data_IF_541207022436
#
_entry.id   IF_541207022436
#
_cell.length_a   1.000
_cell.length_b   1.000
_cell.length_c   1.000
_cell.angle_alpha   90.00
_cell.angle_beta   90.00
_cell.angle_gamma   90.00
#
_symmetry.space_group_name_H-M   'P 1'
#
loop_
_entity.id
_entity.type
_entity.pdbx_description
1 polymer ?
#
# COMPACT_ATOMS: atom_id res chain seq x y z
N UNK A 1 51.17 -29.19 18.26
CA UNK A 1 50.16 -28.61 17.45
C UNK A 1 49.27 -28.59 18.60
N UNK A 2 48.84 -27.54 18.73
CA UNK A 2 47.86 -27.22 19.51
C UNK A 2 46.66 -26.59 19.51
N UNK A 3 45.96 -27.70 19.68
CA UNK A 3 44.38 -27.21 19.53
C UNK A 3 43.84 -25.93 20.17
N UNK A 4 43.47 -25.22 18.94
CA UNK A 4 42.32 -24.21 19.74
C UNK A 4 41.41 -24.64 19.79
N UNK A 5 40.55 -24.37 20.49
CA UNK A 5 39.37 -24.72 21.15
C UNK A 5 38.51 -23.88 20.40
N UNK A 6 37.71 -23.74 19.34
CA UNK A 6 36.90 -22.60 18.96
C UNK A 6 35.85 -21.83 19.66
N UNK A 7 36.45 -20.31 19.93
CA UNK A 7 35.67 -19.38 21.05
C UNK A 7 33.94 -19.59 20.75
N UNK A 8 33.37 -20.05 21.95
CA UNK A 8 31.92 -19.89 21.73
C UNK A 8 31.38 -18.55 21.04
N UNK A 9 30.49 -18.28 20.44
CA UNK A 9 29.63 -17.49 19.83
C UNK A 9 29.02 -16.44 21.20
N UNK A 10 29.05 -15.30 21.40
CA UNK A 10 28.11 -14.52 22.11
C UNK A 10 27.60 -14.92 22.25
N UNK A 11 26.76 -14.94 23.53
CA UNK A 11 24.59 -15.27 23.44
C UNK A 11 24.23 -13.80 22.82
N UNK A 12 23.08 -14.49 21.40
CA UNK A 12 22.43 -13.11 20.80
C UNK A 12 21.51 -12.68 21.85
N UNK A 13 21.60 -11.06 21.89
CA UNK A 13 20.41 -10.52 22.73
C UNK A 13 19.60 -10.47 21.89
N UNK A 14 18.26 -11.48 22.45
CA UNK A 14 17.24 -11.31 21.81
C UNK A 14 15.96 -10.06 22.99
N UNK A 15 15.75 -9.20 22.26
CA UNK A 15 14.88 -8.28 22.03
C UNK A 15 13.44 -8.99 23.40
N UNK A 16 13.61 -7.94 24.41
CA UNK A 16 12.33 -8.95 25.21
C UNK A 16 10.20 -8.88 24.35
N UNK A 17 10.58 -9.83 24.34
CA UNK A 17 8.73 -9.51 24.01
C UNK A 17 7.50 -9.00 24.52
N UNK A 18 7.69 -7.77 23.96
CA UNK A 18 6.54 -6.64 24.35
C UNK A 18 5.52 -6.86 23.73
N UNK A 19 4.63 -7.45 24.66
CA UNK A 19 2.95 -7.24 24.33
C UNK A 19 2.15 -5.97 23.23
N UNK A 20 2.87 -5.07 23.87
CA UNK A 20 2.98 -3.70 22.92
C UNK A 20 3.39 -3.31 22.19
N UNK A 21 3.23 -2.72 21.29
CA UNK A 21 3.73 -2.06 20.24
C UNK A 21 3.46 -0.66 21.12
N UNK A 22 5.14 0.15 21.23
CA UNK A 22 4.93 1.64 21.34
C UNK A 22 4.34 2.58 20.87
N UNK A 23 3.23 3.69 21.44
CA UNK A 23 3.00 4.75 20.82
C UNK A 23 3.91 5.52 19.98
N UNK A 24 3.36 5.77 18.75
CA UNK A 24 4.43 7.17 18.24
C UNK A 24 4.43 8.47 18.93
N UNK A 25 5.65 8.23 19.49
CA UNK A 25 5.70 9.26 20.48
C UNK A 25 6.13 11.00 19.82
N UNK A 26 5.78 10.97 18.61
CA UNK A 26 6.01 12.29 17.23
C UNK A 26 4.73 12.75 16.60
N UNK A 27 4.19 13.26 17.21
CA UNK A 27 2.74 14.19 16.62
C UNK A 27 3.34 14.80 15.29
N UNK A 28 2.73 14.61 14.20
CA UNK A 28 3.22 15.55 12.96
C UNK A 28 3.43 16.76 13.58
N UNK A 29 2.82 17.71 14.25
CA UNK A 29 2.32 19.33 14.74
C UNK A 29 3.62 19.68 15.30
N UNK A 30 4.10 18.48 16.38
CA UNK A 30 5.17 18.87 17.50
C UNK A 30 6.53 19.17 16.64
N UNK A 31 6.62 18.06 15.55
CA UNK A 31 7.56 17.76 14.43
C UNK A 31 7.71 19.19 13.58
N UNK A 32 6.69 19.50 12.83
CA UNK A 32 6.38 20.91 12.37
C UNK A 32 6.99 21.63 12.71
N UNK A 33 6.09 21.72 14.38
CA UNK A 33 6.60 23.07 14.94
C UNK A 33 7.97 23.26 15.86
N UNK A 34 8.48 22.33 15.78
CA UNK A 34 10.06 21.97 15.79
C UNK A 34 11.04 22.04 14.78
N UNK A 35 10.57 22.39 13.65
CA UNK A 35 11.40 22.46 12.37
C UNK A 35 12.08 20.71 12.14
N UNK A 36 11.51 19.96 12.60
CA UNK A 36 11.82 17.95 12.80
C UNK A 36 11.28 17.71 11.63
N UNK A 37 11.57 16.58 10.84
CA UNK A 37 10.49 15.81 10.28
C UNK A 37 10.07 15.16 11.30
N UNK A 38 8.75 15.15 11.07
CA UNK A 38 7.77 14.14 12.00
C UNK A 38 7.19 13.05 11.30
N UNK A 39 7.56 11.91 11.62
CA UNK A 39 6.83 10.56 11.07
C UNK A 39 5.66 10.41 11.62
N UNK A 40 4.69 10.70 10.67
CA UNK A 40 3.00 9.87 11.34
C UNK A 40 2.63 8.89 10.80
N UNK A 41 2.56 7.85 11.66
CA UNK A 41 2.78 6.32 11.06
C UNK A 41 1.26 5.85 10.40
N UNK A 42 1.16 5.50 9.11
CA UNK A 42 0.05 5.17 8.88
C UNK A 42 -0.52 3.26 9.54
N UNK A 43 -1.75 3.19 10.23
CA UNK A 43 -1.99 2.51 11.02
C UNK A 43 -3.38 1.62 10.11
N UNK A 44 -3.67 0.49 10.36
CA UNK A 44 -4.95 0.20 10.04
C UNK A 44 -6.58 1.38 10.56
N UNK A 45 -6.42 1.98 11.88
CA UNK A 45 -7.34 2.61 12.40
C UNK A 45 -7.08 3.86 11.81
N UNK A 46 -6.21 4.42 11.88
CA UNK A 46 -6.48 6.09 11.03
C UNK A 46 -6.22 6.49 10.23
N UNK A 47 -6.25 5.23 8.98
CA UNK A 47 -5.84 5.24 7.54
C UNK A 47 -7.51 4.85 7.22
N UNK A 48 -7.52 5.69 5.49
CA UNK A 48 -8.02 5.26 4.40
C UNK A 48 -7.28 5.10 3.10
N UNK A 49 -8.18 3.80 2.17
CA UNK A 49 -7.06 3.29 0.85
C UNK A 49 -8.01 4.32 -0.67
N UNK A 50 -7.26 4.65 -1.59
CA UNK A 50 -7.68 5.24 -2.63
C UNK A 50 -7.37 4.49 -3.39
N UNK A 51 -8.38 3.69 -4.34
CA UNK A 51 -7.59 3.34 -5.73
C UNK A 51 -8.28 4.02 -6.86
N UNK A 52 -7.16 4.63 -7.46
CA UNK A 52 -7.66 5.62 -8.67
C UNK A 52 -7.66 5.09 -9.86
N UNK A 53 -8.11 4.57 -10.40
CA UNK A 53 -8.21 4.79 -12.21
C UNK A 53 -7.22 3.57 -12.29
N UNK A 54 -7.04 2.44 -11.31
CA UNK A 54 -6.47 0.92 -12.49
C UNK A 54 -7.51 0.19 -13.07
N UNK A 55 -7.45 0.82 -14.35
CA UNK A 55 -8.48 0.89 -15.68
C UNK A 55 -7.57 -0.09 -16.53
N UNK A 56 -7.97 -0.99 -17.47
CA UNK A 56 -7.40 -1.98 -17.68
C UNK A 56 -6.82 -1.31 -18.90
N UNK A 57 -7.41 -0.16 -19.52
CA UNK A 57 -6.63 0.92 -21.18
C UNK A 57 -5.54 1.60 -20.34
N UNK A 58 -5.59 2.40 -19.53
CA UNK A 58 -4.40 2.78 -18.67
C UNK A 58 -3.54 2.47 -18.19
N UNK A 59 -3.64 1.26 -17.44
CA UNK A 59 -2.59 -0.16 -17.15
C UNK A 59 -2.01 -0.48 -18.32
N UNK A 60 -2.69 -1.27 -19.12
CA UNK A 60 -1.88 -1.44 -20.63
C UNK A 60 -1.01 -0.74 -21.20
N UNK A 61 -1.24 0.42 -21.21
CA UNK A 61 -0.08 1.80 -21.24
C UNK A 61 1.52 2.17 -20.67
N UNK A 62 1.03 1.45 -19.65
CA UNK A 62 2.67 2.16 -18.67
C UNK A 62 3.13 1.27 -19.16
N UNK A 63 4.48 1.50 -19.01
CA UNK A 63 5.77 1.28 -19.44
C UNK A 63 7.27 1.96 -18.18
N UNK A 64 6.56 1.77 -17.36
CA UNK A 64 7.95 1.86 -15.91
C UNK A 64 8.01 0.73 -14.97
N UNK A 65 7.45 -0.49 -15.33
CA UNK A 65 7.34 -1.69 -14.82
C UNK A 65 8.53 -2.59 -15.95
N UNK A 66 9.09 -3.66 -14.78
CA UNK A 66 9.96 -4.55 -15.63
C UNK A 66 8.45 -5.71 -16.28
N UNK A 67 7.29 -5.66 -15.85
CA UNK A 67 6.19 -6.30 -16.15
C UNK A 67 5.10 -5.92 -15.99
N UNK A 68 3.85 -5.80 -16.89
CA UNK A 68 2.69 -5.83 -16.38
C UNK A 68 2.17 -6.43 -14.83
N UNK A 69 2.36 -8.15 -15.23
CA UNK A 69 2.16 -8.83 -14.47
C UNK A 69 2.78 -7.99 -13.15
N UNK A 70 4.20 -7.76 -12.64
CA UNK A 70 4.83 -7.09 -11.56
C UNK A 70 3.64 -6.25 -10.98
N UNK A 71 3.41 -5.23 -11.99
CA UNK A 71 2.31 -3.99 -11.69
C UNK A 71 0.77 -4.51 -10.98
N UNK A 72 0.47 -5.38 -12.06
CA UNK A 72 -0.34 -5.83 -11.75
C UNK A 72 -0.59 -6.33 -10.22
N UNK A 73 0.19 -7.34 -10.12
CA UNK A 73 0.26 -8.21 -8.77
C UNK A 73 0.41 -6.69 -7.74
N UNK A 74 1.26 -5.99 -7.28
CA UNK A 74 1.59 -4.64 -6.75
C UNK A 74 0.06 -4.28 -6.64
N UNK A 75 -0.55 -4.20 -7.43
CA UNK A 75 -1.94 -3.16 -7.36
C UNK A 75 -3.53 -4.35 -6.76
N UNK A 76 -2.94 -5.43 -6.68
CA UNK A 76 -4.12 -6.45 -6.31
C UNK A 76 -3.46 -6.70 -4.48
N UNK A 77 -1.94 -6.72 -4.83
CA UNK A 77 -1.43 -6.84 -3.22
C UNK A 77 -2.19 -5.77 -2.30
N UNK A 78 -2.09 -4.39 -2.73
CA UNK A 78 -2.68 -3.22 -2.21
C UNK A 78 -3.93 -3.63 -1.32
N UNK A 79 -4.72 -3.94 -2.72
CA UNK A 79 -6.41 -4.09 -2.23
C UNK A 79 -6.40 -4.95 -1.43
N UNK A 80 -6.00 -6.44 -1.52
CA UNK A 80 -5.96 -7.03 -0.46
C UNK A 80 -5.25 -6.92 0.70
N UNK A 81 -4.50 -6.40 0.85
CA UNK A 81 -4.15 -6.07 2.24
C UNK A 81 -4.56 -4.57 2.97
N UNK A 82 -5.39 -3.82 2.11
CA UNK A 82 -6.49 -3.24 2.71
C UNK A 82 -7.93 -3.67 3.03
N UNK A 83 -8.16 -4.89 2.42
CA UNK A 83 -9.45 -5.53 2.50
C UNK A 83 -8.92 -6.51 3.84
N UNK A 84 -7.88 -6.98 4.03
CA UNK A 84 -7.82 -7.86 4.97
C UNK A 84 -7.47 -7.04 6.74
N UNK A 85 -7.14 -6.00 6.64
CA UNK A 85 -6.83 -5.08 7.59
C UNK A 85 -8.20 -4.52 7.88
N UNK A 86 -9.11 -4.49 7.31
CA UNK A 86 -10.43 -4.03 7.08
C UNK A 86 -10.85 -2.86 6.97
N UNK A 87 -9.69 -1.70 6.48
CA UNK A 87 -9.07 -0.09 6.25
C UNK A 87 -10.34 0.01 4.83
N UNK A 88 -11.19 0.71 5.29
CA UNK A 88 -12.03 1.64 4.60
C UNK A 88 -11.62 2.27 2.83
N UNK A 89 -11.99 1.39 1.90
CA UNK A 89 -11.38 1.52 0.62
C UNK A 89 -12.57 2.35 -0.06
N UNK A 90 -11.84 3.47 -1.05
CA UNK A 90 -12.85 4.46 -2.27
C UNK A 90 -11.84 3.70 -3.28
N UNK A 91 -13.06 3.35 -4.60
CA UNK A 91 -12.31 3.10 -5.71
C UNK A 91 -12.90 4.13 -6.83
N UNK A 92 -12.31 4.79 -7.54
CA UNK A 92 -12.49 5.73 -8.80
C UNK A 92 -12.30 5.10 -9.97
N UNK A 93 -12.98 5.40 -11.02
CA UNK A 93 -12.80 5.43 -12.35
C UNK A 93 -13.30 6.21 -13.43
N UNK A 94 -12.12 6.98 -14.18
CA UNK A 94 -12.16 7.69 -15.15
C UNK A 94 -12.55 7.55 -16.81
N UNK A 95 -13.84 7.89 -17.23
CA UNK A 95 -14.23 7.31 -18.77
C UNK A 95 -13.86 5.95 -18.95
N UNK A 96 -14.68 5.59 -18.13
CA UNK A 96 -14.36 3.48 -18.19
C UNK A 96 -14.73 3.23 -19.77
N UNK A 97 -15.86 4.36 -20.65
CA UNK A 97 -16.45 4.08 -21.35
C UNK A 97 -15.56 4.26 -23.29
N UNK A 98 -14.26 4.77 -22.43
CA UNK A 98 -13.44 4.77 -23.57
C UNK A 98 -12.02 3.66 -23.62
N UNK A 99 -11.28 4.63 -24.09
CA UNK A 99 -9.82 4.23 -23.77
C UNK A 99 -9.02 4.01 -22.71
N UNK A 100 -9.39 4.36 -21.68
CA UNK A 100 -9.16 3.76 -20.31
C UNK A 100 -10.13 2.55 -19.75
N UNK A 101 -10.74 2.22 -20.44
CA UNK A 101 -11.48 0.57 -20.09
C UNK A 101 -12.18 0.74 -18.79
N UNK A 102 -12.76 -0.69 -18.49
CA UNK A 102 -13.07 -0.78 -17.01
C UNK A 102 -12.33 -0.93 -15.93
N UNK A 103 -12.66 -0.86 -14.61
CA UNK A 103 -12.06 -0.89 -13.57
C UNK A 103 -10.97 -2.25 -13.34
N UNK A 104 -9.76 -2.28 -13.68
CA UNK A 104 -9.27 -4.11 -13.01
C UNK A 104 -10.36 -5.16 -12.54
N UNK A 105 -10.45 -6.00 -13.08
CA UNK A 105 -11.63 -7.45 -12.37
C UNK A 105 -11.08 -7.86 -11.03
N UNK A 106 -9.90 -7.91 -10.82
CA UNK A 106 -9.58 -8.33 -9.55
C UNK A 106 -10.08 -7.65 -8.08
N UNK A 107 -9.88 -5.82 -8.49
CA UNK A 107 -10.17 -4.83 -7.60
C UNK A 107 -11.90 -4.85 -7.43
N UNK A 108 -12.28 -4.99 -8.57
CA UNK A 108 -13.93 -5.32 -8.37
C UNK A 108 -14.64 -6.74 -7.85
N UNK A 109 -13.80 -7.68 -7.44
CA UNK A 109 -14.25 -8.79 -6.93
C UNK A 109 -13.55 -9.04 -5.53
N UNK A 110 -12.54 -8.32 -5.03
CA UNK A 110 -12.06 -8.17 -3.70
C UNK A 110 -12.93 -7.02 -3.27
N UNK A 111 -13.92 -5.96 -3.84
CA UNK A 111 -14.37 -5.19 -3.40
C UNK A 111 -16.26 -4.86 -4.17
N UNK A 112 -16.33 -6.54 -4.13
CA UNK A 112 -17.65 -6.62 -4.81
C UNK A 112 -19.04 -5.61 -3.97
N UNK A 113 -18.75 -5.69 -2.74
CA UNK A 113 -19.78 -5.20 -2.26
C UNK A 113 -19.56 -3.88 -2.10
N UNK A 114 -18.60 -2.80 -2.57
CA UNK A 114 -18.23 -1.37 -2.71
C UNK A 114 -18.78 -0.99 -4.37
N UNK A 115 -19.10 0.67 -4.17
CA UNK A 115 -19.37 1.11 -5.26
C UNK A 115 -17.96 1.74 -5.84
N UNK A 116 -17.87 1.86 -7.40
CA UNK A 116 -17.12 2.43 -8.07
C UNK A 116 -17.58 3.81 -8.35
N UNK A 117 -16.98 4.96 -7.94
CA UNK A 117 -16.78 6.44 -8.53
C UNK A 117 -16.41 6.56 -9.64
N UNK A 118 -17.25 6.73 -10.73
CA UNK A 118 -18.01 6.82 -12.18
C UNK A 118 -17.61 8.47 -12.67
N UNK A 119 -16.20 8.95 -12.71
CA UNK A 119 -16.05 10.46 -13.53
C UNK A 119 -16.16 10.11 -14.82
N UNK A 120 -16.81 11.34 -15.20
CA UNK A 120 -17.21 11.95 -16.87
C UNK A 120 -16.06 12.26 -17.31
N UNK A 121 -14.61 12.70 -16.31
CA UNK A 121 -13.82 14.00 -17.23
C UNK A 121 -13.04 14.28 -16.20
N UNK A 122 -13.56 14.41 -15.17
CA UNK A 122 -12.04 15.29 -14.00
C UNK A 122 -11.38 14.63 -13.99
N UNK A 123 -10.20 15.39 -14.08
CA UNK A 123 -8.99 14.36 -13.87
C UNK A 123 -8.33 14.15 -12.31
N UNK A 124 -8.60 15.08 -12.11
CA UNK A 124 -8.21 14.97 -10.11
C UNK A 124 -9.48 14.36 -9.08
N UNK A 125 -9.65 13.35 -9.39
CA UNK A 125 -10.19 12.69 -8.86
C UNK A 125 -11.10 13.68 -7.20
N UNK A 126 -10.11 14.46 -6.90
CA UNK A 126 -10.14 15.31 -5.42
C UNK A 126 -11.25 15.68 -5.62
N UNK A 127 -11.18 16.69 -7.16
CA UNK A 127 -12.04 18.22 -7.34
C UNK A 127 -13.25 17.39 -8.42
N UNK A 128 -13.58 16.37 -8.52
CA UNK A 128 -15.02 15.80 -8.85
C UNK A 128 -15.83 15.65 -7.17
N UNK A 129 -16.97 16.86 -7.52
CA UNK A 129 -18.11 16.86 -6.05
C UNK A 129 -18.19 15.19 -5.62
N UNK A 130 -18.73 14.52 -6.37
CA UNK A 130 -19.13 13.23 -6.14
C UNK A 130 -18.36 12.04 -5.21
N UNK A 131 -16.86 12.26 -5.98
CA UNK A 131 -15.57 11.07 -5.18
C UNK A 131 -15.20 12.45 -3.67
N UNK A 132 -14.84 13.60 -3.69
CA UNK A 132 -15.09 14.05 -2.84
C UNK A 132 -15.86 13.98 -1.50
N UNK A 133 -17.34 14.32 -1.98
CA UNK A 133 -18.22 14.22 -0.80
C UNK A 133 -18.18 12.67 -0.15
N UNK A 134 -18.36 11.80 -0.77
CA UNK A 134 -17.81 10.44 -0.35
C UNK A 134 -16.46 10.30 0.29
N UNK A 135 -15.29 10.98 0.19
CA UNK A 135 -14.43 11.09 1.11
C UNK A 135 -14.87 11.75 2.31
N UNK A 136 -15.21 12.46 2.40
CA UNK A 136 -15.23 13.65 3.27
C UNK A 136 -16.56 12.91 4.59
N UNK A 137 -17.37 12.23 3.47
CA UNK A 137 -17.96 11.36 4.76
C UNK A 137 -17.70 10.51 5.48
N UNK A 138 -16.93 9.92 4.67
CA UNK A 138 -15.96 8.43 5.12
C UNK A 138 -14.75 9.53 6.29
N UNK A 139 -14.07 10.21 5.98
CA UNK A 139 -13.51 10.74 7.30
C UNK A 139 -14.30 11.71 8.23
N UNK A 140 -15.55 12.03 8.09
CA UNK A 140 -16.36 12.51 9.07
C UNK A 140 -16.60 11.09 9.91
N UNK A 141 -17.51 10.34 9.34
CA UNK A 141 -17.56 8.74 9.84
C UNK A 141 -16.52 8.54 11.00
N UNK A 142 -15.39 8.19 10.17
CA UNK A 142 -14.37 7.37 11.04
C UNK A 142 -13.35 8.56 11.82
N UNK A 143 -13.14 9.51 11.43
CA UNK A 143 -11.70 10.69 12.12
C UNK A 143 -10.43 10.09 11.25
N UNK A 144 -10.67 9.26 10.61
CA UNK A 144 -9.12 8.67 9.89
C UNK A 144 -8.43 9.99 8.50
N UNK A 145 -7.34 10.31 9.27
CA UNK A 145 -7.14 11.31 8.02
C UNK A 145 -5.49 10.77 7.63
N UNK A 146 -5.52 9.37 7.20
CA UNK A 146 -4.07 9.40 7.07
C UNK A 146 -4.59 8.51 5.85
N UNK A 147 -4.24 9.28 4.23
CA UNK A 147 -4.36 8.76 3.23
C UNK A 147 -3.41 7.87 2.23
N UNK A 148 -3.66 6.54 2.11
CA UNK A 148 -3.00 5.59 1.14
C UNK A 148 -3.82 5.46 -0.15
N UNK A 149 -2.85 6.11 -1.04
CA UNK A 149 -3.37 6.15 -2.47
C UNK A 149 -2.30 5.71 -3.31
N UNK A 150 -2.90 5.34 -4.30
CA UNK A 150 -2.56 4.35 -5.55
C UNK A 150 -3.07 4.95 -6.63
N UNK A 151 -2.81 5.24 -8.12
CA UNK A 151 -3.50 5.39 -9.28
C UNK A 151 -3.23 5.69 -10.59
N UNK A 152 -3.26 5.19 -11.75
CA UNK A 152 -3.06 5.14 -12.47
C UNK A 152 -3.31 6.65 -13.48
N UNK A 153 -2.46 7.47 -14.26
CA UNK A 153 -1.15 7.44 -14.07
C UNK A 153 -0.58 7.93 -12.71
N UNK A 154 0.35 7.76 -12.24
CA UNK A 154 1.39 8.39 -10.79
C UNK A 154 1.35 10.14 -11.06
N UNK A 155 1.38 10.51 -12.63
CA UNK A 155 1.44 11.74 -12.65
C UNK A 155 0.21 12.38 -12.54
N UNK A 156 -1.15 11.98 -12.85
CA UNK A 156 -2.04 12.52 -12.57
C UNK A 156 -2.84 12.23 -11.74
N UNK A 157 -3.25 10.82 -11.39
CA UNK A 157 -4.30 9.96 -10.86
C UNK A 157 -4.09 9.95 -9.73
N UNK A 158 -2.89 9.89 -9.27
CA UNK A 158 -2.15 9.76 -8.12
C UNK A 158 -1.46 10.96 -7.52
N UNK A 159 -0.45 11.55 -8.48
CA UNK A 159 -0.16 13.08 -7.82
C UNK A 159 -1.12 14.12 -7.37
N UNK A 160 -1.77 14.58 -8.71
CA UNK A 160 -3.44 15.39 -8.33
C UNK A 160 -3.97 15.47 -6.92
N UNK A 161 -4.30 14.31 -6.81
CA UNK A 161 -5.45 14.50 -5.83
C UNK A 161 -4.72 14.57 -4.33
N UNK A 162 -2.80 13.97 -4.44
CA UNK A 162 -2.05 13.75 -3.59
C UNK A 162 -1.78 15.11 -2.78
N UNK A 163 -1.73 16.10 -4.25
CA UNK A 163 -1.51 17.70 -3.58
C UNK A 163 -2.78 18.53 -2.97
N UNK A 164 -3.73 17.72 -3.62
CA UNK A 164 -5.11 18.63 -2.79
C UNK A 164 -5.10 18.45 -1.74
N UNK A 165 -5.28 17.37 -1.35
CA UNK A 165 -5.56 16.74 0.26
C UNK A 165 -4.32 17.35 1.10
N UNK A 166 -2.85 16.88 1.00
CA UNK A 166 -2.29 17.76 1.62
C UNK A 166 -2.48 19.40 1.26
N UNK A 167 -2.92 20.07 1.08
CA UNK A 167 -2.96 21.65 0.97
C UNK A 167 -4.35 21.20 2.12
N UNK A 168 -5.71 20.41 2.12
CA UNK A 168 -6.18 20.27 3.01
C UNK A 168 -6.14 19.67 4.08
N UNK A 169 -4.94 19.30 4.61
CA UNK A 169 -4.20 19.40 6.10
C UNK A 169 -4.40 17.60 5.93
N UNK A 170 -4.52 16.48 4.91
CA UNK A 170 -4.52 14.89 5.45
C UNK A 170 -2.87 14.60 5.36
N UNK A 171 -2.75 13.71 6.04
CA UNK A 171 -1.37 13.26 6.19
C UNK A 171 -1.43 12.01 4.37
N UNK A 172 -0.76 11.83 3.20
CA UNK A 172 -0.73 10.99 2.43
C UNK A 172 0.45 10.43 1.80
N UNK A 173 -0.16 8.91 1.61
CA UNK A 173 1.32 8.12 1.37
C UNK A 173 0.93 7.66 0.18
N UNK A 174 1.35 7.76 -0.88
CA UNK A 174 1.43 7.89 -1.95
C UNK A 174 2.12 5.89 -2.42
N UNK A 175 1.56 4.97 -2.56
CA UNK A 175 1.94 4.01 -3.24
C UNK A 175 2.43 3.25 -4.38
N UNK A 176 4.07 3.58 -4.49
CA UNK A 176 4.53 3.98 -5.82
C UNK A 176 4.52 2.84 -7.13
N UNK A 177 4.87 1.57 -5.93
CA UNK A 177 4.75 0.33 -7.14
C UNK A 177 3.20 -0.15 -6.96
N UNK A 178 2.27 0.43 -6.62
CA UNK A 178 0.61 0.01 -6.91
C UNK A 178 0.49 1.07 -8.04
N UNK A 179 1.18 2.62 -8.55
CA UNK A 179 0.96 3.60 -9.54
C UNK A 179 1.85 3.24 -10.82
N UNK A 180 1.15 3.27 -11.83
CA UNK A 180 1.68 2.88 -13.38
C UNK A 180 1.85 4.48 -13.92
N UNK A 181 3.30 4.71 -14.81
CA UNK A 181 3.62 5.86 -15.76
C UNK A 181 3.60 5.87 -17.05
N UNK A 182 3.31 6.10 -18.05
CA UNK A 182 3.81 6.29 -19.49
C UNK A 182 5.56 6.09 -19.30
N UNK A 183 6.41 6.53 -18.38
CA UNK A 183 7.82 6.20 -18.25
C UNK A 183 8.47 6.86 -17.23
N UNK A 184 9.86 6.44 -17.37
CA UNK A 184 10.36 6.46 -16.04
C UNK A 184 10.54 7.69 -15.61
N UNK A 185 10.79 8.99 -16.26
CA UNK A 185 10.39 10.27 -16.04
C UNK A 185 9.52 10.79 -15.42
N UNK A 186 8.49 10.57 -15.88
CA UNK A 186 6.79 10.91 -15.21
C UNK A 186 6.26 10.22 -13.94
N UNK A 187 7.26 9.13 -13.65
CA UNK A 187 7.56 8.66 -11.80
C UNK A 187 8.22 8.75 -11.23
N UNK A 188 9.34 9.52 -12.00
CA UNK A 188 10.81 10.13 -11.37
C UNK A 188 10.16 11.27 -10.64
N UNK A 189 9.24 12.16 -11.78
CA UNK A 189 9.26 13.73 -11.29
C UNK A 189 7.92 14.09 -10.54
N UNK A 190 7.10 12.62 -10.41
CA UNK A 190 5.86 12.42 -10.17
C UNK A 190 6.15 12.40 -8.16
N UNK A 191 6.88 11.52 -8.05
CA UNK A 191 7.67 11.04 -6.61
C UNK A 191 8.34 12.00 -6.04
N UNK A 192 9.08 12.25 -6.81
CA UNK A 192 9.71 13.96 -6.19
C UNK A 192 9.06 15.04 -5.77
N UNK A 193 7.88 15.33 -6.92
CA UNK A 193 7.01 16.46 -6.57
C UNK A 193 6.13 16.02 -5.17
N UNK A 194 5.63 14.72 -5.02
CA UNK A 194 4.91 14.74 -3.80
C UNK A 194 5.05 15.02 -2.64
N UNK A 195 6.76 13.93 -2.56
CA UNK A 195 7.40 13.64 -1.43
C UNK A 195 8.24 15.67 -1.41
N UNK A 196 7.87 16.11 -1.96
CA UNK A 196 9.11 17.64 -1.74
C UNK A 196 7.61 18.65 -1.07
N UNK A 197 6.41 18.06 -1.64
CA UNK A 197 4.61 18.29 -0.72
C UNK A 197 4.79 18.44 0.07
N UNK A 198 5.02 17.26 1.15
CA UNK A 198 4.95 16.93 2.44
C UNK A 198 4.88 15.51 2.30
N UNK A 199 4.24 14.62 0.85
CA UNK A 199 3.64 13.15 0.92
C UNK A 199 4.98 12.39 1.58
N UNK A 200 4.26 10.96 1.84
CA UNK A 200 5.23 9.82 2.15
C UNK A 200 4.90 8.92 1.16
N UNK A 201 6.05 9.11 -0.06
CA UNK A 201 6.12 7.85 -0.52
C UNK A 201 6.29 6.31 -0.63
N UNK A 202 5.43 5.30 -0.59
CA UNK A 202 6.19 4.04 -0.12
C UNK A 202 6.06 2.84 -1.02
N UNK A 203 6.30 1.93 -0.35
CA UNK A 203 6.11 0.56 -1.75
C UNK A 203 4.94 -0.02 -0.87
N UNK A 204 4.68 -1.31 -1.68
CA UNK A 204 3.09 -2.09 -1.20
C UNK A 204 3.85 -3.03 -0.23
N UNK A 205 4.97 -3.16 -0.24
CA UNK A 205 5.07 -4.33 1.01
C UNK A 205 6.15 -3.59 2.17
N UNK A 206 6.75 -2.49 2.08
CA UNK A 206 6.87 -1.74 2.84
C UNK A 206 5.54 -1.14 4.31
N UNK A 207 4.74 -0.63 2.82
CA UNK A 207 2.97 -0.30 3.69
C UNK A 207 2.71 -1.22 4.62
N UNK A 208 2.51 -2.70 3.81
CA UNK A 208 1.88 -3.60 4.49
C UNK A 208 2.73 -4.35 5.61
N UNK A 209 4.18 -4.14 5.94
CA UNK A 209 5.10 -4.36 7.02
C UNK A 209 4.57 -3.30 7.66
N UNK A 210 4.65 -2.12 7.67
CA UNK A 210 3.95 -0.96 8.42
C UNK A 210 2.20 -1.17 9.50
N UNK A 211 1.68 -1.46 8.60
CA UNK A 211 0.13 -1.64 9.13
C UNK A 211 0.20 -3.03 9.92
N UNK A 212 1.06 -3.86 9.19
CA UNK A 212 0.54 -5.20 10.38
C UNK A 212 1.90 -5.03 11.64
N UNK A 213 3.01 -3.85 11.84
CA UNK A 213 3.70 -3.53 12.58
C UNK A 213 4.38 -4.98 13.82
N UNK A 214 3.79 -6.04 13.71
CA UNK A 214 4.03 -7.08 14.61
C UNK A 214 3.55 -7.92 14.27
N UNK A 215 4.23 -9.43 13.63
CA UNK A 215 4.04 -10.88 12.87
C UNK A 215 2.71 -11.59 13.74
N UNK A 216 3.30 -10.94 15.53
CA UNK A 216 2.13 -11.59 16.29
C UNK A 216 1.21 -11.22 16.78
N UNK A 217 0.46 -10.05 15.55
CA UNK A 217 -1.01 -9.76 15.67
C UNK A 217 -1.92 -10.36 15.30
N UNK A 218 -2.76 -10.45 15.58
CA UNK A 218 -4.44 -11.18 14.86
C UNK A 218 -4.15 -11.21 13.31
N UNK A 219 -3.97 -9.81 13.01
CA UNK A 219 -3.76 -9.50 11.21
C UNK A 219 -2.93 -10.45 10.27
N UNK A 220 -1.70 -11.17 11.40
CA UNK A 220 -0.58 -11.92 10.43
C UNK A 220 -1.62 -12.98 9.69
N UNK A 221 -2.48 -13.76 10.05
CA UNK A 221 -2.75 -14.87 9.13
C UNK A 221 -3.54 -14.02 7.78
N UNK A 222 -4.40 -12.93 8.24
CA UNK A 222 -5.02 -11.92 7.01
C UNK A 222 -4.21 -11.71 6.05
N UNK A 223 -3.01 -11.34 6.24
CA UNK A 223 -1.90 -10.60 5.58
C UNK A 223 -0.86 -12.15 5.27
N UNK A 224 -1.05 -13.11 5.27
CA UNK A 224 -0.05 -14.03 4.47
C UNK A 224 -0.54 -14.31 2.77
N UNK A 225 -1.74 -14.53 2.38
CA UNK A 225 -2.44 -14.48 1.20
C UNK A 225 -1.95 -13.33 0.55
N UNK A 226 -2.11 -12.03 0.65
CA UNK A 226 -1.23 -10.91 0.38
C UNK A 226 0.09 -10.73 -0.54
N UNK A 227 0.82 -11.60 0.61
CA UNK A 227 1.92 -11.80 0.55
C UNK A 227 2.82 -12.98 -0.89
N UNK A 228 1.87 -14.02 -0.20
CA UNK A 228 2.17 -15.30 -1.07
C UNK A 228 1.66 -14.84 -2.43
N UNK A 229 0.52 -14.21 -2.80
CA UNK A 229 -0.22 -14.27 -4.23
C UNK A 229 0.48 -13.05 -4.66
N UNK A 230 0.75 -12.02 -4.26
CA UNK A 230 1.20 -10.53 -5.12
C UNK A 230 2.14 -10.44 -4.27
N UNK A 231 3.21 -10.23 -3.36
CA UNK A 231 4.54 -10.40 -3.25
C UNK A 231 5.24 -11.27 -3.26
N UNK A 232 5.84 -11.53 -4.44
CA UNK A 232 6.41 -13.09 -4.44
C UNK A 232 7.64 -12.88 -4.19
N UNK A 233 8.24 -12.04 -4.42
CA UNK A 233 9.83 -12.16 -3.70
C UNK A 233 9.62 -12.72 -1.90
N UNK A 234 8.41 -12.00 -1.19
CA UNK A 234 8.03 -12.38 0.76
C UNK A 234 7.57 -14.03 0.06
N UNK A 235 6.71 -14.38 -0.60
CA UNK A 235 6.57 -15.60 -0.99
C UNK A 235 7.17 -16.71 -0.83
N UNK A 236 7.88 -16.39 -1.66
CA UNK A 236 9.19 -17.26 -1.98
C UNK A 236 10.15 -17.19 0.10
N UNK A 237 10.19 -16.19 0.07
CA UNK A 237 11.52 -15.85 1.24
C UNK A 237 10.53 -17.38 2.19
N UNK A 238 8.94 -16.56 2.54
CA UNK A 238 7.77 -17.98 3.49
C UNK A 238 8.18 -19.35 3.04
N UNK A 239 7.93 -19.88 1.79
CA UNK A 239 8.12 -21.08 1.07
C UNK A 239 9.69 -21.38 1.54
N UNK A 240 10.78 -20.44 1.39
CA UNK A 240 11.94 -21.40 1.68
C UNK A 240 11.95 -21.84 2.91
N UNK A 241 11.61 -21.38 4.06
CA UNK A 241 11.39 -21.19 5.25
C UNK A 241 10.47 -22.61 5.62
N UNK A 242 9.76 -22.76 5.12
CA UNK A 242 8.76 -23.94 5.36
C UNK A 242 9.09 -25.48 4.58
N UNK A 243 9.64 -25.18 3.43
CA UNK A 243 10.60 -26.00 3.28
C UNK A 243 11.22 -26.96 3.89
N UNK A 244 12.37 -25.89 4.43
CA UNK A 244 13.69 -26.26 5.24
C UNK A 244 13.53 -26.36 6.14
N UNK A 245 12.51 -25.79 7.55
CA UNK A 245 12.50 -26.05 8.66
C UNK A 245 11.52 -27.44 8.94
N UNK A 246 10.63 -27.37 8.29
CA UNK A 246 9.67 -28.70 8.37
C UNK A 246 10.09 -30.24 7.70
N UNK A 247 10.78 -30.29 6.48
CA UNK A 247 11.42 -31.27 6.16
C UNK A 247 10.49 -32.34 5.84
N UNK A 248 9.17 -31.91 5.15
CA UNK A 248 8.34 -32.40 4.76
C UNK A 248 7.87 -31.16 3.31
N UNK A 249 6.99 -31.47 2.24
CA UNK A 249 6.66 -31.14 1.30
C UNK A 249 5.86 -29.93 2.15
N UNK A 250 5.66 -28.60 2.07
CA UNK A 250 4.98 -27.86 3.30
C UNK A 250 3.43 -27.95 3.05
N UNK A 251 2.89 -28.81 3.50
CA UNK A 251 1.31 -28.95 3.98
C UNK A 251 1.08 -27.79 3.36
N UNK A 252 0.61 -27.37 2.45
CA UNK A 252 -0.14 -25.68 2.28
C UNK A 252 -0.86 -24.92 3.00
N UNK A 253 -0.11 -24.62 4.42
CA UNK A 253 -1.34 -24.16 4.91
C UNK A 253 -1.83 -23.25 5.00
N UNK A 254 -2.28 -22.64 3.71
CA UNK A 254 -3.51 -21.63 3.30
C UNK A 254 -4.14 -22.06 1.64
N UNK A 255 -4.02 -23.21 1.28
CA UNK A 255 -4.87 -23.84 -0.04
C UNK A 255 -4.35 -23.26 -0.89
N UNK A 256 -3.00 -22.67 -0.87
CA UNK A 256 -2.72 -21.67 -2.31
C UNK A 256 -2.19 -22.34 -3.40
N UNK A 257 -1.25 -24.04 -3.21
CA UNK A 257 -1.24 -24.65 -3.88
C UNK A 257 -2.15 -25.95 -4.16
N UNK A 258 -2.64 -26.19 -5.34
CA UNK A 258 -3.58 -27.58 -5.66
C UNK A 258 -2.90 -28.13 -7.02
#
# INVERSE_FOLDING_TARGET
MTNQTPSARPADIVSPTTDKILPNRHTPEGARQAGRFGYDKPTAENSLVLLIDHQIGLMAGTRDFVSLAEFKSNVIGLAMVAKAMNIPTLISSSNAQWQNGDTLPEIKEIFADQPIYRRTGIINCYEDPTFRQALEALVTKTSRRHIIIAGVTIGTCCALPTLSMLNDGYQVYPVVDACGAWNRYEAEAAISRMARAGAEPVSTFALACELQADWKNPTADGMLAPFIKNLSEYGFVLQNFWNNVNGHAVADPFGLVK
#
